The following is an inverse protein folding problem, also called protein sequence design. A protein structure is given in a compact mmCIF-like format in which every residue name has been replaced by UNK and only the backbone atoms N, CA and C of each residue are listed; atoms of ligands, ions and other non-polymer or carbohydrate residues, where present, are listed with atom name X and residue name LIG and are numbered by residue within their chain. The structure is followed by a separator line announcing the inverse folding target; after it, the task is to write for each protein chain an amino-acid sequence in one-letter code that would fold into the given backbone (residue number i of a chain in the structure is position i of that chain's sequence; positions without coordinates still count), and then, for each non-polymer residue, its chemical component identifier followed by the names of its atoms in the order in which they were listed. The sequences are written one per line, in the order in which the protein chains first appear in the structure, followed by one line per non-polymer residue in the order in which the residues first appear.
data_IF_044449689262
#
_entry.id   IF_044449689262
#
_cell.length_a   1.000
_cell.length_b   1.000
_cell.length_c   1.000
_cell.angle_alpha   90.00
_cell.angle_beta   90.00
_cell.angle_gamma   90.00
#
_symmetry.space_group_name_H-M   'P 1'
#
loop_
_entity.id
_entity.type
_entity.pdbx_description
1 polymer ?
#
# COMPACT_ATOMS: atom_id res chain seq x y z
N UNK A 1 3.91 4.49 16.25
CA UNK A 1 3.81 2.85 16.07
C UNK A 1 3.65 2.94 14.52
N UNK A 2 4.15 1.67 13.93
CA UNK A 2 4.36 1.19 12.75
C UNK A 2 2.49 0.78 11.87
N UNK A 3 2.75 1.86 10.70
CA UNK A 3 1.32 1.67 10.02
C UNK A 3 1.61 0.63 8.96
N UNK A 4 0.06 0.31 9.11
CA UNK A 4 0.02 -1.35 8.11
C UNK A 4 -1.41 -1.10 7.90
N UNK A 5 -1.30 -1.55 6.33
CA UNK A 5 -2.28 -1.72 5.48
C UNK A 5 -2.45 -3.09 5.00
N UNK A 6 -3.77 -3.50 4.59
CA UNK A 6 -3.95 -5.02 4.17
C UNK A 6 -4.33 -4.83 2.67
N UNK A 7 -3.93 -5.06 1.09
CA UNK A 7 -4.97 -5.08 0.43
C UNK A 7 -5.17 -6.13 -0.99
N UNK A 8 -6.49 -6.62 -0.59
CA UNK A 8 -6.84 -7.80 -0.99
C UNK A 8 -6.71 -7.62 -2.70
N UNK A 9 -6.17 -8.38 -3.48
CA UNK A 9 -5.74 -9.26 -4.73
C UNK A 9 -7.38 -8.55 -5.71
N UNK A 10 -8.53 -8.33 -5.51
CA UNK A 10 -9.54 -8.22 -6.06
C UNK A 10 -9.52 -7.04 -6.11
N UNK A 11 -8.70 -5.82 -5.19
CA UNK A 11 -8.95 -4.61 -5.29
C UNK A 11 -7.24 -4.02 -6.46
N UNK A 12 -6.58 -5.08 -6.03
CA UNK A 12 -5.14 -4.95 -6.42
C UNK A 12 -4.02 -5.77 -6.03
N UNK A 13 -2.90 -6.31 -6.87
CA UNK A 13 -2.02 -6.40 -6.61
C UNK A 13 -0.80 -5.58 -6.37
N UNK A 14 -0.28 -5.67 -4.93
CA UNK A 14 1.08 -4.73 -5.01
C UNK A 14 2.26 -5.40 -5.33
N UNK A 15 3.04 -4.96 -5.96
CA UNK A 15 4.42 -5.95 -6.85
C UNK A 15 5.60 -4.71 -6.59
N UNK A 16 4.87 -3.25 -6.54
CA UNK A 16 6.69 -2.36 -6.21
C UNK A 16 6.39 -1.37 -5.30
N UNK A 17 6.47 -1.63 -4.47
CA UNK A 17 6.69 -0.89 -3.17
C UNK A 17 7.41 0.40 -2.96
N UNK A 18 7.02 1.26 -2.53
CA UNK A 18 8.32 2.77 -2.40
C UNK A 18 9.07 2.31 -0.97
N UNK A 19 9.95 3.00 -1.26
CA UNK A 19 11.47 2.47 -0.37
C UNK A 19 10.93 2.01 0.35
N UNK A 20 11.52 1.27 1.17
CA UNK A 20 11.14 1.07 2.80
C UNK A 20 9.95 0.36 3.60
N UNK A 21 9.04 0.19 2.37
CA UNK A 21 8.17 -0.29 2.78
C UNK A 21 8.05 -2.47 2.46
N UNK A 22 8.06 -2.80 3.66
CA UNK A 22 8.05 -4.20 3.40
C UNK A 22 6.39 -4.49 2.89
N UNK A 23 6.62 -5.62 2.28
CA UNK A 23 5.21 -6.69 1.47
C UNK A 23 5.40 -8.25 2.00
N UNK A 24 4.19 -8.17 2.67
CA UNK A 24 4.13 -9.82 3.40
C UNK A 24 2.88 -10.32 2.44
N UNK A 25 2.91 -11.35 2.15
CA UNK A 25 1.51 -11.96 1.52
C UNK A 25 0.89 -13.05 2.84
N UNK A 26 -0.73 -12.22 3.08
CA UNK A 26 -1.13 -12.50 3.52
C UNK A 26 -2.89 -13.12 3.44
N UNK A 27 -3.11 -14.50 3.16
CA UNK A 27 -4.70 -14.87 2.67
C UNK A 27 -4.26 -14.38 0.37
N UNK A 28 -5.39 -14.20 0.42
CA UNK A 28 -5.90 -13.55 -0.70
C UNK A 28 -5.34 -11.86 -1.05
N UNK A 29 -4.66 -11.96 0.20
CA UNK A 29 -4.35 -10.08 -0.21
C UNK A 29 -2.46 -9.74 0.35
N UNK A 30 -2.33 -8.36 0.53
CA UNK A 30 -0.51 -8.26 0.36
C UNK A 30 -0.71 -7.17 1.24
N UNK A 31 -0.24 -7.38 2.87
CA UNK A 31 0.22 -6.61 4.20
C UNK A 31 1.22 -5.91 3.72
N UNK A 32 0.74 -4.29 3.57
CA UNK A 32 2.22 -3.06 3.44
C UNK A 32 2.29 -3.16 5.09
N UNK A 33 3.54 -3.01 5.17
CA UNK A 33 4.28 -2.34 6.37
C UNK A 33 4.99 -1.57 6.85
N UNK A 34 5.51 -0.28 7.32
CA UNK A 34 6.08 0.83 7.61
C UNK A 34 7.26 0.51 8.35
N UNK A 35 8.27 1.36 9.08
CA UNK A 35 9.49 1.11 9.66
C UNK A 35 8.90 2.02 11.10
N UNK A 36 8.77 1.60 12.38
CA UNK A 36 8.14 2.50 13.25
C UNK A 36 9.06 3.87 13.81
N UNK A 37 9.31 3.99 12.98
CA UNK A 37 10.42 5.61 13.80
C UNK A 37 10.06 6.72 12.58
N UNK A 38 9.54 6.03 11.42
CA UNK A 38 8.66 7.08 10.69
C UNK A 38 8.07 8.14 11.16
N UNK A 39 8.21 9.45 10.69
CA UNK A 39 7.15 10.61 11.00
C UNK A 39 6.02 10.30 10.11
N UNK A 40 4.29 10.53 10.78
CA UNK A 40 3.05 10.40 9.39
C UNK A 40 3.56 10.69 7.82
N UNK A 41 3.59 11.91 7.80
CA UNK A 41 3.82 13.00 6.33
C UNK A 41 4.94 11.89 5.51
N UNK A 42 6.10 11.13 6.13
CA UNK A 42 7.09 10.20 5.36
C UNK A 42 5.72 8.70 4.96
N UNK A 43 5.20 8.22 6.19
CA UNK A 43 4.40 6.90 5.92
C UNK A 43 3.08 7.50 4.72
N UNK A 44 2.62 8.46 4.92
CA UNK A 44 1.75 8.85 4.11
C UNK A 44 1.74 8.94 2.04
N UNK A 45 3.18 9.49 2.30
CA UNK A 45 4.11 9.83 1.21
C UNK A 45 4.56 8.48 0.40
N UNK A 46 4.89 7.64 1.13
CA UNK A 46 5.11 6.36 1.20
C UNK A 46 4.55 4.92 0.30
N UNK A 47 3.00 5.37 1.32
CA UNK A 47 1.82 4.94 0.88
C UNK A 47 1.08 5.18 -0.46
N UNK A 48 0.69 6.33 -0.73
CA UNK A 48 0.29 6.87 -1.80
C UNK A 48 1.40 6.44 -3.32
N UNK A 49 2.53 6.95 -2.82
CA UNK A 49 3.44 6.41 -4.05
C UNK A 49 3.50 5.13 -4.42
N UNK A 50 3.39 4.37 -3.35
CA UNK A 50 3.00 2.74 -3.74
C UNK A 50 1.50 2.65 -4.11
N UNK A 51 0.74 3.12 -4.10
CA UNK A 51 -0.41 2.73 -4.46
C UNK A 51 -0.54 3.35 -5.76
N UNK A 52 0.08 4.35 -6.34
CA UNK A 52 0.31 5.23 -8.06
C UNK A 52 1.96 4.23 -8.61
N UNK A 53 2.37 4.14 -7.66
CA UNK A 53 3.18 2.52 -8.96
C UNK A 53 2.85 1.57 -8.51
N UNK A 54 1.40 0.74 -8.38
CA UNK A 54 0.62 -0.11 -8.43
C UNK A 54 -0.56 0.20 -9.45
N UNK A 55 -0.69 1.14 -9.89
CA UNK A 55 -2.02 1.65 -10.76
C UNK A 55 -3.46 1.73 -9.51
N UNK A 56 -3.12 1.89 -8.40
CA UNK A 56 -3.94 1.77 -7.38
C UNK A 56 -4.38 3.22 -6.30
N UNK A 57 -3.82 4.77 -7.54
CA UNK A 57 -4.21 5.89 -7.00
C UNK A 57 -5.29 6.61 -7.69
N UNK A 58 -5.63 5.52 -8.47
CA UNK A 58 -6.87 5.73 -9.18
C UNK A 58 -7.91 4.66 -8.76
N UNK A 59 -8.95 5.16 -7.96
CA UNK A 59 -10.15 3.77 -7.99
C UNK A 59 -11.25 4.35 -9.36
N UNK A 60 -11.47 3.69 -9.75
CA UNK A 60 -12.42 3.31 -10.59
C UNK A 60 -13.59 3.80 -10.07
N UNK A 61 -14.32 5.30 -10.39
CA UNK A 61 -15.53 5.65 -10.09
C UNK A 61 -16.30 4.26 -10.43
N UNK A 62 -17.52 3.87 -9.51
CA UNK A 62 -18.57 2.81 -10.04
C UNK A 62 -18.86 3.35 -11.11
N UNK A 63 -18.90 2.63 -12.35
CA UNK A 63 -20.22 3.28 -13.68
C UNK A 63 -21.26 2.51 -13.11
N UNK A 64 -22.52 3.70 -12.75
CA UNK A 64 -23.32 3.21 -12.28
C UNK A 64 -24.11 2.59 -13.53
#
# INVERSE_FOLDING_TARGET
MAHRVWINDWVGTITNPAPGITLERIGNGTLLSTPLDWPNERILDAILTTYARNNLDRIPLPQD
#
